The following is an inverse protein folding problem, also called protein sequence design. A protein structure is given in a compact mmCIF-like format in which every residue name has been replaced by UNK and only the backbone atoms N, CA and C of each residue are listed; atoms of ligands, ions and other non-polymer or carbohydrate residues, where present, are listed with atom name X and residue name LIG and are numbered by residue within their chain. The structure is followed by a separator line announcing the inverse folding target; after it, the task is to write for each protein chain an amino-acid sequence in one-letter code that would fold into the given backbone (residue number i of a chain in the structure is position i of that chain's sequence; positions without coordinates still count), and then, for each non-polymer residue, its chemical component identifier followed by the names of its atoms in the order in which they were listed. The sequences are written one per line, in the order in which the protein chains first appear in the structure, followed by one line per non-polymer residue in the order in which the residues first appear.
data_IF_666037482845
#
_entry.id   IF_666037482845
#
_cell.length_a   1.000
_cell.length_b   1.000
_cell.length_c   1.000
_cell.angle_alpha   90.00
_cell.angle_beta   90.00
_cell.angle_gamma   90.00
#
_symmetry.space_group_name_H-M   'P 1'
#
loop_
_entity.id
_entity.type
_entity.pdbx_description
1 polymer ?
#
# COMPACT_ATOMS: atom_id res chain seq x y z
N UNK A 1 -57.08 22.32 -81.98
CA UNK A 1 -57.98 23.30 -81.87
C UNK A 1 -58.65 23.32 -80.97
N UNK A 2 -58.05 24.55 -80.10
CA UNK A 2 -59.01 24.31 -78.92
C UNK A 2 -58.45 23.84 -77.69
N UNK A 3 -57.97 24.15 -76.42
CA UNK A 3 -57.91 25.62 -75.66
C UNK A 3 -57.22 25.34 -74.83
N UNK A 4 -56.76 26.42 -73.93
CA UNK A 4 -56.04 26.17 -72.83
C UNK A 4 -56.93 26.34 -71.31
N UNK A 5 -56.56 26.64 -70.16
CA UNK A 5 -56.68 26.77 -69.29
C UNK A 5 -56.26 26.30 -67.72
N UNK A 6 -55.31 26.65 -66.92
CA UNK A 6 -55.18 27.84 -66.31
C UNK A 6 -55.64 27.65 -64.89
N UNK A 7 -54.11 27.44 -64.07
CA UNK A 7 -53.69 27.84 -62.69
C UNK A 7 -54.38 26.94 -61.08
N UNK A 8 -53.32 27.05 -60.95
CA UNK A 8 -53.28 26.76 -59.33
C UNK A 8 -54.90 27.31 -58.53
N UNK A 9 -55.04 27.49 -56.79
CA UNK A 9 -53.76 26.63 -55.99
C UNK A 9 -54.44 25.65 -54.81
N UNK A 10 -53.61 25.50 -53.43
CA UNK A 10 -54.18 25.16 -51.69
C UNK A 10 -54.14 24.15 -51.60
N UNK A 11 -53.63 23.50 -50.48
CA UNK A 11 -54.39 22.96 -49.04
C UNK A 11 -55.24 22.10 -48.75
N UNK A 12 -54.87 20.86 -48.35
CA UNK A 12 -54.35 19.98 -46.94
C UNK A 12 -54.14 18.76 -46.40
N UNK A 13 -53.75 18.72 -45.43
CA UNK A 13 -53.00 17.34 -44.88
C UNK A 13 -54.02 16.17 -45.08
N UNK A 14 -53.44 14.94 -45.51
CA UNK A 14 -54.40 14.04 -43.95
C UNK A 14 -52.76 13.10 -43.37
N UNK A 15 -53.02 12.73 -42.15
CA UNK A 15 -52.16 11.88 -41.33
C UNK A 15 -52.13 10.19 -41.70
N UNK A 16 -51.36 9.68 -41.50
CA UNK A 16 -50.70 8.59 -41.67
C UNK A 16 -51.77 7.05 -42.05
N UNK A 17 -51.59 6.26 -42.29
CA UNK A 17 -51.95 4.83 -42.17
C UNK A 17 -50.57 3.85 -42.16
N UNK A 18 -50.28 2.99 -41.14
CA UNK A 18 -48.95 1.90 -41.30
C UNK A 18 -49.96 0.60 -42.57
N UNK A 19 -49.20 0.15 -42.92
CA UNK A 19 -48.96 -1.38 -42.64
C UNK A 19 -48.19 -1.89 -44.47
N UNK A 20 -47.08 -3.19 -43.76
CA UNK A 20 -46.86 -3.97 -44.55
C UNK A 20 -45.26 -3.80 -45.43
N UNK A 21 -44.10 -4.04 -44.51
CA UNK A 21 -42.80 -5.04 -44.91
C UNK A 21 -42.23 -6.13 -44.06
N UNK A 22 -42.37 -6.78 -43.93
CA UNK A 22 -41.09 -7.81 -43.31
C UNK A 22 -39.75 -7.96 -42.91
N UNK A 23 -39.37 -7.68 -42.13
CA UNK A 23 -38.11 -7.23 -41.96
C UNK A 23 -37.36 -8.86 -41.92
N UNK A 24 -36.41 -9.29 -42.39
CA UNK A 24 -35.68 -10.31 -43.07
C UNK A 24 -35.16 -10.70 -41.82
N UNK A 25 -34.96 -12.48 -41.43
CA UNK A 25 -34.49 -12.90 -40.38
C UNK A 25 -32.75 -12.50 -40.03
N UNK A 26 -32.18 -11.43 -39.45
CA UNK A 26 -30.72 -11.47 -39.14
C UNK A 26 -30.47 -12.35 -38.74
N UNK A 27 -29.47 -13.36 -39.54
CA UNK A 27 -29.03 -14.99 -39.14
C UNK A 27 -27.46 -13.71 -38.34
N UNK A 28 -27.66 -13.77 -36.80
CA UNK A 28 -27.00 -13.28 -36.37
C UNK A 28 -25.71 -14.50 -36.27
N UNK A 29 -24.29 -14.51 -36.78
CA UNK A 29 -23.31 -14.68 -37.13
C UNK A 29 -22.45 -15.13 -35.50
N UNK A 30 -23.29 -15.87 -35.06
CA UNK A 30 -22.47 -16.13 -33.61
C UNK A 30 -20.99 -16.14 -33.61
N UNK A 31 -20.27 -15.21 -32.71
CA UNK A 31 -19.07 -15.68 -32.95
C UNK A 31 -18.49 -16.83 -32.06
N UNK A 32 -17.36 -17.21 -31.93
CA UNK A 32 -17.21 -18.44 -31.23
C UNK A 32 -15.94 -17.76 -30.65
N UNK A 33 -16.90 -16.98 -29.40
CA UNK A 33 -16.38 -16.49 -28.29
C UNK A 33 -15.50 -17.29 -27.43
N UNK A 34 -14.19 -17.77 -27.62
CA UNK A 34 -13.38 -18.78 -26.29
C UNK A 34 -13.06 -18.54 -24.99
N UNK A 35 -13.45 -18.88 -24.20
CA UNK A 35 -13.38 -18.04 -22.68
C UNK A 35 -11.57 -17.97 -22.86
N UNK A 36 -11.17 -16.20 -22.36
CA UNK A 36 -10.43 -16.23 -22.00
C UNK A 36 -9.14 -16.64 -20.97
N UNK A 37 -8.23 -16.64 -21.18
CA UNK A 37 -7.06 -17.63 -19.81
C UNK A 37 -7.28 -16.82 -18.96
N UNK A 38 -7.40 -15.84 -18.56
CA UNK A 38 -7.31 -14.84 -17.77
C UNK A 38 -8.82 -15.10 -16.90
N UNK A 39 -9.80 -15.19 -17.53
CA UNK A 39 -10.98 -16.10 -16.54
C UNK A 39 -10.80 -17.08 -16.05
N UNK A 40 -10.46 -18.13 -16.91
CA UNK A 40 -9.66 -19.62 -16.60
C UNK A 40 -9.06 -19.73 -15.21
N UNK A 41 -8.00 -18.46 -15.31
CA UNK A 41 -7.23 -18.85 -14.13
C UNK A 41 -8.11 -17.50 -12.75
N UNK A 42 -8.68 -17.19 -13.22
CA UNK A 42 -9.35 -16.10 -11.87
C UNK A 42 -10.37 -17.59 -11.57
N UNK A 43 -10.73 -18.21 -12.38
CA UNK A 43 -11.97 -19.15 -11.73
C UNK A 43 -10.99 -20.32 -10.72
N UNK A 44 -10.13 -20.71 -11.67
CA UNK A 44 -9.16 -21.79 -10.83
C UNK A 44 -8.77 -21.14 -9.26
N UNK A 45 -8.53 -19.92 -9.34
CA UNK A 45 -8.00 -19.31 -8.11
C UNK A 45 -8.84 -19.12 -6.71
N UNK A 46 -10.20 -19.51 -7.18
CA UNK A 46 -11.37 -19.91 -6.50
C UNK A 46 -11.40 -20.91 -5.30
N UNK A 47 -10.75 -21.98 -6.19
CA UNK A 47 -10.60 -23.70 -5.41
C UNK A 47 -9.49 -22.94 -4.16
N UNK A 48 -9.92 -22.71 -3.30
CA UNK A 48 -9.42 -22.56 -1.86
C UNK A 48 -9.01 -24.35 -0.98
N UNK A 49 -7.60 -24.59 -0.98
CA UNK A 49 -7.56 -25.65 -0.82
C UNK A 49 -6.72 -27.15 -1.50
N UNK A 50 -6.36 -26.86 -2.45
CA UNK A 50 -5.54 -27.48 -3.55
C UNK A 50 -4.20 -26.70 -3.62
N UNK A 51 -3.23 -27.71 -3.17
CA UNK A 51 -1.73 -27.11 -3.33
C UNK A 51 -1.11 -26.98 -4.82
N UNK A 52 -1.40 -25.96 -4.80
CA UNK A 52 -1.04 -25.41 -6.25
C UNK A 52 -0.15 -25.83 -6.94
N UNK A 53 -0.73 -26.51 -7.65
CA UNK A 53 -0.10 -27.45 -8.74
C UNK A 53 -0.04 -26.27 -10.48
N UNK A 54 -0.13 -25.89 -10.44
CA UNK A 54 0.19 -24.67 -11.40
C UNK A 54 1.35 -25.47 -12.50
N UNK A 55 1.76 -26.92 -12.69
CA UNK A 55 2.39 -27.45 -13.29
C UNK A 55 1.44 -28.71 -13.88
N UNK A 56 0.10 -28.57 -13.57
CA UNK A 56 -0.66 -29.74 -14.56
C UNK A 56 -1.65 -29.44 -15.40
N UNK A 57 -1.93 -30.51 -16.55
CA UNK A 57 -3.56 -29.72 -17.28
C UNK A 57 -4.55 -29.80 -16.05
N UNK A 58 -4.86 -28.96 -16.79
CA UNK A 58 -6.58 -28.64 -15.98
C UNK A 58 -7.39 -29.72 -15.84
N UNK A 59 -7.92 -30.34 -14.26
CA UNK A 59 -8.86 -31.61 -15.08
C UNK A 59 -10.70 -31.31 -14.99
N UNK A 60 -10.72 -32.30 -15.31
CA UNK A 60 -12.12 -32.47 -15.98
C UNK A 60 -13.03 -31.91 -14.66
N UNK A 61 -12.95 -32.49 -13.64
CA UNK A 61 -13.50 -31.50 -12.47
C UNK A 61 -13.31 -29.85 -12.39
N UNK A 62 -12.15 -29.07 -12.39
CA UNK A 62 -12.37 -28.01 -12.72
C UNK A 62 -12.28 -27.24 -13.64
N UNK A 63 -12.55 -27.97 -15.25
CA UNK A 63 -13.10 -27.50 -16.38
C UNK A 63 -14.66 -27.57 -15.75
N UNK A 64 -15.27 -28.38 -15.24
CA UNK A 64 -16.62 -28.15 -15.45
C UNK A 64 -16.86 -27.14 -14.19
N UNK A 65 -16.03 -27.30 -13.12
CA UNK A 65 -15.50 -25.88 -12.32
C UNK A 65 -15.80 -24.16 -12.71
N UNK A 66 -14.49 -24.34 -13.79
CA UNK A 66 -14.45 -22.90 -14.70
C UNK A 66 -15.36 -22.62 -15.61
N UNK A 67 -16.38 -23.59 -16.34
CA UNK A 67 -17.98 -23.44 -16.80
C UNK A 67 -18.97 -22.90 -16.14
N UNK A 68 -19.29 -23.40 -14.45
CA UNK A 68 -19.92 -22.83 -13.85
C UNK A 68 -19.83 -21.35 -13.36
N UNK A 69 -18.40 -21.25 -12.76
CA UNK A 69 -17.98 -19.71 -12.61
C UNK A 69 -18.27 -18.56 -13.57
N UNK A 70 -17.95 -19.05 -14.81
CA UNK A 70 -18.30 -18.16 -16.36
C UNK A 70 -19.90 -17.96 -16.33
N UNK A 71 -20.31 -19.17 -16.39
CA UNK A 71 -21.91 -19.18 -16.72
C UNK A 71 -22.73 -18.04 -15.54
N UNK A 72 -22.42 -18.63 -14.24
CA UNK A 72 -22.64 -17.21 -13.20
C UNK A 72 -22.17 -15.77 -13.24
N UNK A 73 -20.67 -15.66 -13.46
CA UNK A 73 -19.89 -14.46 -13.13
C UNK A 73 -19.83 -13.68 -14.73
N UNK A 74 -19.90 -14.14 -15.66
CA UNK A 74 -19.33 -13.82 -17.08
C UNK A 74 -20.28 -14.47 -18.15
N UNK A 75 -22.03 -14.17 -17.40
CA UNK A 75 -23.11 -14.76 -18.79
C UNK A 75 -22.51 -14.46 -20.62
N UNK A 76 -21.89 -12.94 -20.70
CA UNK A 76 -21.29 -13.27 -21.93
C UNK A 76 -20.71 -14.38 -22.38
N UNK A 77 -19.93 -15.32 -21.59
CA UNK A 77 -19.51 -16.28 -22.43
C UNK A 77 -20.50 -17.46 -22.16
N UNK A 78 -21.83 -17.52 -21.94
CA UNK A 78 -22.69 -18.61 -21.74
C UNK A 78 -22.41 -19.17 -23.25
N UNK A 79 -22.04 -20.28 -23.69
CA UNK A 79 -22.96 -21.17 -24.45
C UNK A 79 -22.13 -21.73 -25.72
N UNK A 80 -21.17 -21.89 -25.51
CA UNK A 80 -19.92 -22.92 -26.38
C UNK A 80 -18.62 -23.27 -26.18
N UNK A 81 -18.80 -23.80 -25.61
CA UNK A 81 -17.46 -24.45 -24.77
C UNK A 81 -16.74 -25.75 -25.77
N UNK A 82 -15.46 -25.19 -25.81
CA UNK A 82 -14.05 -25.45 -26.74
C UNK A 82 -13.03 -25.59 -26.43
N UNK A 83 -12.42 -25.43 -24.82
CA UNK A 83 -10.94 -25.78 -24.32
C UNK A 83 -10.22 -26.37 -25.11
N UNK A 84 -9.60 -25.78 -26.18
CA UNK A 84 -8.23 -26.28 -27.20
C UNK A 84 -7.27 -25.95 -26.27
N UNK A 85 -6.16 -26.64 -26.10
CA UNK A 85 -5.31 -26.62 -25.12
C UNK A 85 -4.24 -25.70 -25.90
N UNK A 86 -3.86 -24.91 -25.08
CA UNK A 86 -3.38 -23.24 -25.12
C UNK A 86 -2.30 -23.34 -24.57
N UNK A 87 -0.99 -23.35 -25.57
CA UNK A 87 0.47 -23.37 -25.04
C UNK A 87 0.94 -21.70 -24.61
N UNK A 88 0.70 -21.11 -23.39
CA UNK A 88 1.33 -19.91 -23.39
C UNK A 88 2.52 -19.28 -23.93
N UNK A 89 3.72 -20.01 -24.58
CA UNK A 89 4.57 -19.22 -25.07
C UNK A 89 4.28 -18.48 -26.46
N UNK A 90 3.38 -18.15 -27.00
CA UNK A 90 3.06 -17.54 -28.08
C UNK A 90 2.73 -15.42 -27.98
N UNK A 91 2.50 -15.65 -26.75
CA UNK A 91 1.82 -13.65 -27.03
C UNK A 91 2.87 -12.68 -26.27
N UNK A 92 4.33 -12.64 -26.58
CA UNK A 92 5.13 -11.41 -26.86
C UNK A 92 4.41 -10.83 -27.82
N UNK A 93 3.60 -8.96 -27.65
CA UNK A 93 3.47 -8.52 -28.90
C UNK A 93 4.45 -7.06 -28.43
N UNK A 94 5.01 -6.43 -29.93
CA UNK A 94 5.38 -5.67 -29.74
C UNK A 94 4.40 -4.20 -29.72
N UNK A 95 5.07 -2.79 -29.00
CA UNK A 95 4.13 -1.50 -29.22
C UNK A 95 5.05 -0.71 -29.67
N UNK A 96 4.64 0.11 -31.17
CA UNK A 96 4.73 1.04 -31.56
C UNK A 96 4.09 2.24 -31.29
N UNK A 97 4.57 3.45 -31.23
CA UNK A 97 3.79 4.72 -31.11
C UNK A 97 2.88 4.80 -31.21
N UNK A 98 2.17 5.93 -30.47
CA UNK A 98 2.03 7.57 -31.28
C UNK A 98 1.47 8.43 -30.71
N UNK A 99 1.34 9.83 -30.70
CA UNK A 99 1.52 11.12 -29.82
C UNK A 99 -0.32 11.45 -29.73
N UNK A 100 -0.53 12.83 -28.58
CA UNK A 100 -0.35 13.78 -28.80
C UNK A 100 -0.88 14.85 -27.59
N UNK A 101 -0.50 15.71 -27.50
CA UNK A 101 -0.30 16.95 -26.48
C UNK A 101 -1.53 17.79 -26.50
N UNK A 102 -2.20 18.49 -25.53
CA UNK A 102 -2.59 19.79 -25.61
C UNK A 102 -2.34 20.27 -24.15
N UNK A 103 -2.38 21.44 -24.38
CA UNK A 103 -1.97 22.64 -23.26
C UNK A 103 -2.98 23.35 -23.09
N UNK A 104 -3.11 24.03 -21.82
CA UNK A 104 -3.94 25.69 -21.57
C UNK A 104 -4.31 26.09 -20.45
N UNK A 105 -3.76 26.49 -19.49
CA UNK A 105 -4.10 27.48 -18.47
C UNK A 105 -5.45 27.86 -18.62
N UNK A 106 -5.61 27.95 -17.24
CA UNK A 106 -5.83 29.57 -16.42
C UNK A 106 -6.98 29.54 -14.70
N UNK A 107 -6.28 30.16 -13.99
CA UNK A 107 -6.52 31.05 -13.21
C UNK A 107 -8.29 30.85 -12.33
N UNK A 108 -7.75 30.95 -10.85
CA UNK A 108 -8.71 31.21 -10.00
C UNK A 108 -9.45 32.44 -10.47
N UNK A 109 -10.19 33.04 -8.98
CA UNK A 109 -9.87 34.06 -8.38
C UNK A 109 -10.57 33.96 -6.74
N UNK A 110 -9.48 34.36 -5.43
CA UNK A 110 -10.32 35.12 -4.37
C UNK A 110 -11.21 35.93 -4.20
N UNK A 111 -12.05 35.53 -3.27
CA UNK A 111 -13.17 36.28 -2.72
C UNK A 111 -13.01 36.71 -1.02
N UNK A 112 -12.54 37.28 -0.47
CA UNK A 112 -13.18 36.82 0.99
C UNK A 112 -14.13 37.45 2.03
N UNK A 113 -14.31 37.05 2.72
CA UNK A 113 -15.46 37.81 3.64
C UNK A 113 -14.81 37.19 4.80
N UNK A 114 -14.55 38.52 5.80
CA UNK A 114 -14.10 38.26 7.08
C UNK A 114 -15.43 38.29 8.05
N UNK A 115 -16.02 37.51 8.74
CA UNK A 115 -16.33 38.02 10.03
C UNK A 115 -16.22 37.41 11.72
N UNK A 116 -15.84 38.60 12.62
CA UNK A 116 -14.97 38.14 13.94
C UNK A 116 -16.32 37.91 14.79
N UNK A 117 -16.70 36.97 15.68
CA UNK A 117 -16.86 36.89 16.88
C UNK A 117 -16.67 35.82 18.05
N UNK A 118 -15.73 36.44 19.01
CA UNK A 118 -16.09 35.84 20.09
C UNK A 118 -15.76 36.84 21.25
N UNK A 119 -16.58 36.72 22.89
CA UNK A 119 -15.89 35.49 23.40
C UNK A 119 -17.53 35.36 24.30
N UNK A 120 -17.63 34.05 24.91
CA UNK A 120 -17.82 33.86 25.93
C UNK A 120 -17.23 32.73 26.68
N UNK A 121 -16.72 32.92 27.82
CA UNK A 121 -15.93 31.91 28.99
C UNK A 121 -16.91 31.06 29.66
N UNK A 122 -16.52 29.65 29.49
CA UNK A 122 -17.26 28.79 30.15
C UNK A 122 -16.48 27.54 30.92
N UNK A 123 -15.21 27.52 31.86
CA UNK A 123 -14.99 26.74 32.11
C UNK A 123 -15.74 25.58 32.52
N UNK A 124 -15.03 24.41 31.50
CA UNK A 124 -15.03 23.06 32.39
C UNK A 124 -14.03 22.74 31.22
N UNK A 125 -13.29 21.67 32.10
CA UNK A 125 -12.06 21.40 32.01
C UNK A 125 -12.39 19.82 31.54
N UNK A 126 -12.81 18.92 30.35
CA UNK A 126 -12.73 17.69 30.61
C UNK A 126 -11.20 17.42 31.05
N UNK A 127 -11.14 16.52 32.03
CA UNK A 127 -10.35 15.77 32.33
C UNK A 127 -9.46 15.11 31.48
N UNK A 128 -8.29 15.83 31.39
CA UNK A 128 -7.00 15.36 30.39
C UNK A 128 -6.06 14.34 30.88
N UNK A 129 -6.74 13.53 31.74
CA UNK A 129 -6.25 12.18 32.54
C UNK A 129 -6.75 11.37 31.51
N UNK A 130 -6.08 10.55 30.52
CA UNK A 130 -6.55 9.06 29.48
C UNK A 130 -6.94 9.09 28.13
N UNK A 131 -6.09 10.15 27.20
CA UNK A 131 -6.44 10.36 26.02
C UNK A 131 -5.41 8.80 26.19
N UNK A 132 -5.73 7.82 26.49
CA UNK A 132 -5.43 6.37 25.58
C UNK A 132 -5.28 6.60 24.10
N UNK A 133 -3.82 7.07 23.85
CA UNK A 133 -3.14 7.50 22.31
C UNK A 133 -3.54 5.89 21.91
N UNK A 134 -4.47 5.18 21.10
CA UNK A 134 -4.81 4.49 20.96
C UNK A 134 -3.36 3.52 19.88
N UNK A 135 -3.34 2.61 20.06
CA UNK A 135 -2.32 2.31 18.74
C UNK A 135 -2.71 1.77 17.56
N UNK A 136 -4.00 1.96 17.11
CA UNK A 136 -4.96 1.50 16.53
C UNK A 136 -5.04 2.43 15.23
N UNK A 137 -4.29 3.33 14.79
CA UNK A 137 -4.52 4.03 13.94
C UNK A 137 -3.10 4.03 13.15
N UNK A 138 -1.97 2.91 13.65
CA UNK A 138 -1.04 2.87 12.81
C UNK A 138 -1.12 1.80 11.86
N UNK A 139 -1.39 0.69 11.99
CA UNK A 139 -1.84 -0.46 11.00
C UNK A 139 -2.96 -0.11 9.62
N UNK A 140 -3.95 1.06 10.52
CA UNK A 140 -5.02 1.10 9.86
C UNK A 140 -4.35 2.35 8.28
N UNK A 141 -3.96 3.17 9.18
CA UNK A 141 -3.41 3.96 8.62
C UNK A 141 -2.42 3.58 7.31
N UNK A 142 -1.18 3.07 7.79
CA UNK A 142 -0.29 2.68 6.72
C UNK A 142 -0.67 1.03 5.70
N UNK A 143 -2.03 0.39 6.23
CA UNK A 143 -2.51 -0.52 5.20
C UNK A 143 -3.76 0.43 4.30
N UNK A 144 -4.29 1.78 4.73
CA UNK A 144 -5.28 2.75 4.06
C UNK A 144 -4.18 3.23 3.27
N UNK A 145 -3.07 3.73 3.37
CA UNK A 145 -2.18 4.53 2.64
C UNK A 145 -1.14 3.33 1.41
N UNK A 146 -1.66 1.77 2.04
CA UNK A 146 -0.67 1.22 0.83
C UNK A 146 -1.63 0.44 0.21
N UNK A 147 -2.81 0.16 0.62
CA UNK A 147 -4.17 -0.52 -0.31
C UNK A 147 -4.21 0.45 -1.54
N UNK A 148 -3.68 -0.41 -2.42
CA UNK A 148 -4.15 0.07 -4.14
C UNK A 148 -5.21 0.51 -4.16
N UNK A 149 -6.57 0.89 -5.06
CA UNK A 149 -7.83 0.67 -4.92
C UNK A 149 -8.31 -0.59 -5.45
N UNK A 150 -7.35 -1.34 -6.73
CA UNK A 150 -7.49 -2.42 -6.79
C UNK A 150 -7.38 -3.67 -5.68
N UNK A 151 -8.21 -4.66 -5.77
CA UNK A 151 -8.30 -5.91 -5.30
C UNK A 151 -7.13 -6.86 -5.23
N UNK A 152 -6.41 -6.96 -5.84
CA UNK A 152 -5.02 -7.56 -6.36
C UNK A 152 -3.70 -6.99 -6.03
N UNK A 153 -2.80 -7.96 -5.74
CA UNK A 153 -1.95 -7.19 -5.75
C UNK A 153 -0.86 -8.42 -6.41
N UNK A 154 0.01 -7.25 -7.48
CA UNK A 154 0.79 -7.98 -8.71
C UNK A 154 1.36 -9.33 -8.27
N UNK A 155 1.99 -10.14 -8.81
CA UNK A 155 2.75 -10.98 -8.90
C UNK A 155 4.18 -10.61 -8.05
N UNK A 156 4.86 -9.50 -9.41
CA UNK A 156 6.22 -8.79 -9.12
C UNK A 156 6.34 -8.07 -7.54
N UNK A 157 5.42 -7.45 -7.08
CA UNK A 157 4.98 -7.22 -6.06
C UNK A 157 5.18 -8.04 -4.95
N UNK A 158 4.43 -9.26 -5.04
CA UNK A 158 4.60 -10.58 -4.34
C UNK A 158 6.25 -11.20 -3.95
N UNK A 159 6.54 -11.01 -5.06
CA UNK A 159 8.02 -11.61 -5.45
C UNK A 159 8.65 -10.86 -4.50
N UNK A 160 8.29 -9.21 -4.58
CA UNK A 160 9.88 -8.24 -4.27
C UNK A 160 9.39 -8.16 -2.37
N UNK A 161 8.04 -8.65 -2.03
CA UNK A 161 7.82 -8.38 -0.26
C UNK A 161 8.74 -10.04 0.19
N UNK A 162 8.56 -11.11 -0.41
CA UNK A 162 9.00 -11.89 -0.15
C UNK A 162 10.51 -12.06 -0.49
N UNK A 163 11.45 -11.02 -1.04
CA UNK A 163 12.37 -10.85 -1.43
C UNK A 163 12.94 -10.18 0.26
N UNK A 164 12.37 -9.16 -0.30
CA UNK A 164 12.65 -8.25 1.11
C UNK A 164 13.31 -8.80 2.64
N UNK A 165 11.54 -9.65 2.98
CA UNK A 165 11.48 -10.44 4.14
C UNK A 165 12.84 -11.27 4.05
N UNK A 166 13.16 -12.42 3.08
CA UNK A 166 13.48 -13.27 3.37
C UNK A 166 15.30 -12.69 3.54
N UNK A 167 15.46 -11.46 2.63
CA UNK A 167 16.89 -10.65 2.83
C UNK A 167 16.77 -10.18 4.56
N UNK A 168 16.28 -9.82 5.25
CA UNK A 168 15.66 -9.52 6.60
C UNK A 168 15.88 -10.99 7.52
N UNK A 169 15.70 -11.71 7.09
CA UNK A 169 15.28 -12.59 7.82
C UNK A 169 14.15 -12.97 8.45
N UNK A 170 13.22 -12.07 8.14
CA UNK A 170 11.57 -11.76 9.11
C UNK A 170 10.76 -12.57 8.37
N UNK A 171 9.88 -13.59 9.10
CA UNK A 171 8.80 -14.22 8.85
C UNK A 171 7.32 -13.16 8.22
N UNK A 172 6.83 -13.67 7.08
CA UNK A 172 6.00 -12.64 6.66
C UNK A 172 4.65 -12.80 6.96
N UNK A 173 4.62 -13.35 8.05
CA UNK A 173 3.07 -13.27 8.76
C UNK A 173 3.06 -12.11 9.94
N UNK A 174 4.34 -11.66 10.11
CA UNK A 174 4.52 -11.11 11.76
C UNK A 174 5.06 -9.26 11.04
N UNK A 175 5.02 -9.05 9.76
CA UNK A 175 5.07 -7.55 9.41
C UNK A 175 4.46 -7.56 8.07
N UNK A 176 4.02 -6.47 8.00
CA UNK A 176 3.35 -5.44 6.87
C UNK A 176 4.87 -5.10 6.15
N UNK A 177 4.39 -5.26 4.85
CA UNK A 177 5.45 -4.79 4.15
C UNK A 177 4.91 -3.57 3.64
N UNK A 178 5.61 -2.70 2.91
CA UNK A 178 5.45 -1.06 2.69
C UNK A 178 6.51 -0.63 1.17
N UNK A 179 6.10 -0.52 0.30
CA UNK A 179 6.85 0.16 -0.77
C UNK A 179 6.72 1.75 -0.96
N UNK A 180 7.38 2.44 -0.96
CA UNK A 180 7.39 4.34 -1.01
C UNK A 180 8.42 4.53 -2.43
N UNK A 181 8.24 4.90 -3.17
CA UNK A 181 8.65 5.88 -3.89
C UNK A 181 10.24 6.38 -3.88
N UNK A 182 10.62 7.35 -2.34
CA UNK A 182 11.69 6.83 -1.90
C UNK A 182 11.81 6.77 -0.53
N UNK A 183 12.90 7.25 0.07
CA UNK A 183 13.16 7.43 1.54
C UNK A 183 12.38 8.05 2.56
N UNK A 184 12.38 9.64 1.66
CA UNK A 184 11.49 10.14 2.44
C UNK A 184 10.34 10.03 2.50
N UNK A 185 9.29 9.11 1.90
CA UNK A 185 8.08 8.93 2.07
C UNK A 185 8.00 8.17 2.55
N UNK A 186 9.03 6.86 2.80
CA UNK A 186 8.66 5.87 4.36
C UNK A 186 9.39 6.83 5.37
N UNK A 187 9.71 7.48 5.61
CA UNK A 187 10.30 8.23 6.96
C UNK A 187 8.91 9.36 7.50
N UNK A 188 8.58 9.85 6.14
CA UNK A 188 7.37 10.72 6.59
C UNK A 188 5.65 9.76 6.73
N UNK A 189 5.69 8.36 6.21
CA UNK A 189 5.03 7.23 6.58
C UNK A 189 4.87 6.88 7.95
N UNK A 190 5.98 6.87 8.87
CA UNK A 190 6.58 6.78 9.71
C UNK A 190 5.85 7.76 10.58
N UNK A 191 6.57 9.12 10.82
CA UNK A 191 6.43 10.04 11.44
C UNK A 191 4.95 10.48 11.46
N UNK A 192 4.02 10.44 10.44
CA UNK A 192 2.73 10.47 10.72
C UNK A 192 1.83 9.59 11.85
N UNK A 193 2.49 8.20 11.46
CA UNK A 193 1.46 6.83 11.85
C UNK A 193 2.29 7.06 13.54
N UNK A 194 3.32 7.22 13.53
CA UNK A 194 3.53 6.92 15.00
C UNK A 194 3.01 7.85 15.91
N UNK A 195 2.34 6.90 17.11
CA UNK A 195 1.74 7.39 18.24
C UNK A 195 2.45 8.68 19.25
N UNK A 196 3.23 9.81 17.90
CA UNK A 196 3.47 11.06 18.73
C UNK A 196 2.61 12.12 20.58
N UNK A 197 3.69 12.12 21.30
CA UNK A 197 2.80 12.74 22.45
C UNK A 197 3.38 13.17 23.43
N UNK A 198 2.87 14.94 23.93
CA UNK A 198 3.24 15.20 25.15
C UNK A 198 3.63 14.29 26.43
N UNK A 199 5.13 14.35 26.24
CA UNK A 199 5.42 12.99 27.67
C UNK A 199 6.18 11.65 27.07
N UNK A 200 6.17 11.22 25.65
CA UNK A 200 6.76 10.77 25.46
C UNK A 200 8.14 10.95 24.24
N UNK A 201 8.85 10.16 23.76
CA UNK A 201 10.45 10.16 23.60
C UNK A 201 10.42 9.95 22.14
N UNK A 202 11.13 10.73 21.02
CA UNK A 202 12.14 10.18 20.12
C UNK A 202 13.42 10.52 20.18
N UNK A 203 14.28 9.46 20.31
CA UNK A 203 15.21 9.43 20.06
C UNK A 203 16.24 9.23 18.61
N UNK A 204 17.40 10.06 18.44
CA UNK A 204 17.05 9.31 16.90
C UNK A 204 19.34 9.37 16.63
N UNK A 205 19.15 8.57 16.11
CA UNK A 205 21.07 8.42 15.52
C UNK A 205 20.98 8.93 14.24
N UNK A 206 19.96 9.40 13.60
CA UNK A 206 19.54 9.51 11.98
C UNK A 206 20.34 10.75 12.10
N UNK A 207 21.27 10.64 10.58
CA UNK A 207 21.92 12.24 10.36
C UNK A 207 20.59 13.07 10.02
N UNK A 208 21.06 14.63 10.52
CA UNK A 208 19.76 15.62 11.04
C UNK A 208 19.21 15.59 9.39
N UNK A 209 19.73 15.58 8.58
CA UNK A 209 19.09 15.64 6.75
C UNK A 209 18.07 14.64 6.81
N UNK A 210 18.31 13.75 7.04
CA UNK A 210 17.23 12.55 7.05
C UNK A 210 16.37 11.91 7.43
N UNK A 211 16.74 13.08 8.75
CA UNK A 211 15.76 12.43 9.99
C UNK A 211 14.57 13.26 9.79
N UNK A 212 12.98 12.66 8.76
CA UNK A 212 12.14 13.50 8.60
C UNK A 212 11.18 13.32 9.67
N UNK A 213 11.79 11.96 10.83
CA UNK A 213 10.46 11.71 11.60
C UNK A 213 10.67 13.07 12.91
N UNK A 214 11.71 13.69 13.02
CA UNK A 214 11.99 14.36 14.18
C UNK A 214 10.80 15.85 14.20
N UNK A 215 10.29 15.96 12.99
CA UNK A 215 9.52 16.99 12.87
C UNK A 215 8.42 16.71 13.20
N UNK A 216 7.80 15.73 13.06
CA UNK A 216 6.36 14.93 13.65
C UNK A 216 6.63 15.07 15.33
N UNK A 217 7.57 14.14 15.63
CA UNK A 217 7.86 14.14 16.90
C UNK A 217 7.85 15.33 17.95
N UNK A 218 8.67 16.43 17.62
CA UNK A 218 8.85 17.78 17.55
C UNK A 218 7.15 18.47 17.66
N UNK A 219 6.59 18.69 16.45
CA UNK A 219 5.13 18.84 16.23
C UNK A 219 3.92 18.45 17.13
N UNK A 220 4.37 16.98 17.58
CA UNK A 220 3.12 16.44 18.78
C UNK A 220 3.65 16.42 20.41
N UNK A 221 5.03 17.56 20.32
CA UNK A 221 5.09 18.13 21.93
C UNK A 221 6.10 16.89 22.04
N UNK A 222 6.36 15.42 21.42
CA UNK A 222 7.46 14.49 21.93
C UNK A 222 8.98 15.14 22.56
N UNK A 223 9.28 14.37 23.24
CA UNK A 223 10.61 14.78 23.78
C UNK A 223 12.02 14.59 22.60
N UNK A 224 12.21 15.22 21.63
CA UNK A 224 13.61 15.18 20.94
C UNK A 224 14.58 14.92 21.51
N UNK A 225 15.50 13.35 21.17
CA UNK A 225 16.87 13.48 21.50
C UNK A 225 17.99 12.88 20.17
N UNK A 226 18.87 13.81 20.08
CA UNK A 226 19.57 13.91 19.40
C UNK A 226 20.69 13.20 19.58
N UNK A 227 21.18 12.22 19.58
CA UNK A 227 22.16 11.41 19.90
C UNK A 227 23.45 11.20 18.93
N UNK A 228 24.47 11.40 19.63
CA UNK A 228 25.45 11.31 18.41
C UNK A 228 26.16 9.57 17.71
N UNK A 229 26.34 9.05 17.37
CA UNK A 229 26.50 8.33 16.33
C UNK A 229 27.80 7.45 17.01
N UNK A 230 28.23 7.85 17.93
CA UNK A 230 29.76 7.22 19.05
C UNK A 230 28.61 6.76 20.12
N UNK A 231 27.09 6.99 20.56
CA UNK A 231 26.59 6.40 21.58
C UNK A 231 26.46 4.81 21.07
N UNK A 232 26.62 4.69 19.58
CA UNK A 232 25.80 2.47 18.83
C UNK A 232 27.47 2.08 19.93
N UNK A 233 28.58 2.89 20.31
CA UNK A 233 29.71 2.14 20.12
C UNK A 233 29.80 0.98 21.12
N UNK A 234 29.48 0.08 21.13
CA UNK A 234 29.44 -1.12 22.46
C UNK A 234 31.04 -1.38 23.31
N UNK A 235 31.37 -0.76 22.81
CA UNK A 235 33.29 -1.36 23.47
C UNK A 235 32.54 0.28 24.55
N UNK A 236 32.22 0.86 24.82
CA UNK A 236 32.00 1.94 25.93
C UNK A 236 31.25 1.48 27.24
N UNK A 237 32.18 0.84 28.11
CA UNK A 237 31.35 0.19 29.05
C UNK A 237 30.20 1.53 29.35
N UNK A 238 28.85 1.09 30.14
CA UNK A 238 27.74 2.06 30.29
C UNK A 238 27.83 2.64 29.60
N UNK A 239 27.54 2.85 28.40
CA UNK A 239 27.18 3.80 27.09
C UNK A 239 26.30 4.85 27.29
N UNK A 240 26.37 5.91 27.05
CA UNK A 240 25.03 6.96 27.02
C UNK A 240 23.73 6.48 26.51
N UNK A 241 23.71 5.86 25.49
CA UNK A 241 22.55 5.22 24.91
C UNK A 241 21.99 3.84 25.98
N UNK A 242 22.66 2.97 26.39
CA UNK A 242 21.94 2.58 27.60
C UNK A 242 21.29 3.27 28.61
N UNK A 243 21.97 4.15 28.98
CA UNK A 243 21.82 5.25 29.71
C UNK A 243 20.57 5.44 29.56
N UNK A 244 20.08 6.54 28.30
CA UNK A 244 19.06 6.86 28.30
C UNK A 244 17.71 5.77 27.78
N UNK A 245 18.12 4.66 27.16
CA UNK A 245 17.22 3.72 27.29
C UNK A 245 16.48 3.60 28.95
N UNK A 246 16.94 3.63 30.00
CA UNK A 246 17.03 3.06 31.33
C UNK A 246 16.20 3.90 32.00
N UNK A 247 16.04 5.95 31.11
CA UNK A 247 15.27 6.29 32.10
C UNK A 247 13.99 6.15 32.51
N UNK A 248 13.65 6.28 33.62
CA UNK A 248 12.26 5.84 33.88
C UNK A 248 11.19 7.02 33.27
N UNK A 249 10.19 6.62 32.54
CA UNK A 249 9.21 6.75 32.12
C UNK A 249 7.61 6.54 32.38
N UNK A 250 6.71 7.21 32.64
CA UNK A 250 5.36 6.87 33.04
C UNK A 250 4.70 6.29 31.95
N UNK A 251 5.31 6.06 31.44
CA UNK A 251 4.51 5.68 29.94
C UNK A 251 5.59 4.55 28.85
N UNK A 252 4.63 3.40 28.56
CA UNK A 252 5.05 2.14 27.91
C UNK A 252 4.05 2.10 26.87
N UNK A 253 4.86 2.32 25.42
CA UNK A 253 6.35 2.45 25.28
C UNK A 253 6.66 3.60 25.20
N UNK A 254 7.92 3.59 26.12
CA UNK A 254 8.42 5.32 26.00
C UNK A 254 8.76 6.07 25.17
N UNK A 255 8.42 5.49 24.23
CA UNK A 255 9.06 6.15 22.46
C UNK A 255 9.75 5.53 21.34
N UNK A 256 9.78 6.00 20.70
CA UNK A 256 11.00 5.50 19.16
C UNK A 256 12.55 5.77 19.40
N UNK A 257 12.85 4.75 19.09
CA UNK A 257 14.43 4.69 18.96
C UNK A 257 14.70 4.57 17.58
N UNK A 258 15.66 5.71 16.67
CA UNK A 258 15.60 5.30 15.65
C UNK A 258 17.35 5.51 15.01
N UNK A 259 17.77 4.37 14.17
CA UNK A 259 19.51 4.44 14.12
C UNK A 259 19.82 3.67 12.61
N UNK A 260 20.73 3.87 12.52
CA UNK A 260 20.93 3.50 10.74
C UNK A 260 21.93 1.62 11.13
N UNK A 261 21.80 1.29 10.21
CA UNK A 261 22.96 -0.12 10.66
C UNK A 261 23.60 0.04 9.95
N UNK A 262 24.24 0.91 9.44
CA UNK A 262 25.70 0.81 8.37
C UNK A 262 25.55 2.48 8.14
N UNK A 263 27.00 3.58 8.88
CA UNK A 263 27.06 4.50 8.39
C UNK A 263 28.49 4.83 7.34
N UNK A 264 28.95 5.08 6.53
CA UNK A 264 29.87 4.90 5.67
C UNK A 264 30.78 3.52 5.47
N UNK A 265 30.41 2.18 5.97
CA UNK A 265 30.68 1.00 6.02
C UNK A 265 30.76 0.48 7.37
N UNK A 266 30.77 1.63 8.48
CA UNK A 266 30.74 1.26 9.78
C UNK A 266 29.47 0.74 10.18
N UNK A 267 29.48 -0.59 10.31
CA UNK A 267 28.02 -1.50 10.88
C UNK A 267 27.84 -1.06 12.58
N UNK A 268 26.77 -1.31 12.77
CA UNK A 268 26.36 -0.93 14.01
C UNK A 268 25.51 -2.17 14.53
N UNK A 269 26.11 -2.34 15.85
CA UNK A 269 25.18 -3.95 16.46
C UNK A 269 23.82 -3.60 16.80
N UNK A 270 22.93 -4.57 15.94
CA UNK A 270 21.73 -5.16 16.63
C UNK A 270 21.14 -5.29 17.54
N UNK A 271 22.15 -5.56 18.60
CA UNK A 271 22.05 -5.73 20.26
C UNK A 271 21.27 -4.36 20.63
N UNK A 272 21.55 -3.11 20.10
CA UNK A 272 20.77 -2.26 20.42
C UNK A 272 18.84 -2.44 20.44
N UNK A 273 18.66 -3.13 19.59
CA UNK A 273 17.10 -3.19 18.83
C UNK A 273 16.74 -4.09 20.54
N UNK A 274 17.21 -4.77 20.69
CA UNK A 274 17.05 -5.77 22.15
C UNK A 274 17.54 -5.12 23.09
N UNK A 275 18.24 -4.21 23.37
CA UNK A 275 18.69 -3.19 25.12
C UNK A 275 17.00 -2.28 24.66
N UNK A 276 16.66 -1.58 24.03
CA UNK A 276 15.77 -0.70 23.12
C UNK A 276 14.56 -1.82 24.22
N UNK A 277 14.32 -2.66 23.18
CA UNK A 277 12.83 -3.56 23.50
C UNK A 277 13.00 -4.18 25.19
N UNK A 278 13.71 -4.21 26.06
CA UNK A 278 13.90 -4.54 27.27
C UNK A 278 13.62 -3.76 28.10
N UNK A 279 13.99 -2.03 27.59
CA UNK A 279 13.63 -1.01 28.10
C UNK A 279 12.32 -0.05 27.56
N UNK A 280 11.56 -0.78 27.27
CA UNK A 280 10.53 -0.55 26.53
C UNK A 280 9.72 0.82 25.55
N UNK A 281 11.01 0.48 24.91
CA UNK A 281 11.25 1.34 23.66
C UNK A 281 10.77 0.74 21.90
N UNK A 282 10.44 1.24 21.51
CA UNK A 282 9.86 0.71 20.06
C UNK A 282 11.44 1.12 18.88
N UNK A 283 11.29 0.33 17.78
CA UNK A 283 12.65 0.41 17.53
C UNK A 283 12.80 0.72 16.24
N UNK A 284 13.11 1.58 15.37
CA UNK A 284 13.10 1.92 13.79
C UNK A 284 14.34 1.79 13.33
N UNK A 285 14.60 0.65 12.59
CA UNK A 285 16.01 0.52 11.75
C UNK A 285 16.04 1.00 10.38
N UNK A 286 16.97 1.94 10.52
CA UNK A 286 17.36 2.28 8.85
C UNK A 286 18.72 1.04 8.26
N UNK A 287 17.54 0.05 7.24
CA UNK A 287 18.84 -0.37 6.81
C UNK A 287 18.88 -0.41 4.79
N UNK A 288 19.05 1.48 5.02
CA UNK A 288 19.08 1.30 3.73
C UNK A 288 20.30 1.59 3.01
N UNK A 289 21.53 1.63 4.20
CA UNK A 289 22.63 1.75 4.00
C UNK A 289 23.03 0.30 3.08
N UNK A 290 21.93 -0.80 3.08
CA UNK A 290 22.26 -1.77 2.96
C UNK A 290 21.62 -2.14 1.51
N UNK A 291 22.17 -3.13 0.59
CA UNK A 291 21.43 -3.31 -0.81
C UNK A 291 21.15 -4.54 -0.27
N UNK A 292 19.51 -4.82 -0.86
CA UNK A 292 18.84 -5.87 -0.40
C UNK A 292 19.23 -7.14 -1.51
N UNK A 293 19.69 -8.06 -1.23
CA UNK A 293 19.91 -9.38 -1.68
C UNK A 293 21.82 -9.19 -2.58
N UNK A 294 22.51 -7.99 -1.85
CA UNK A 294 24.00 -7.98 -1.93
C UNK A 294 24.34 -8.11 -0.62
N UNK A 295 23.61 -7.52 0.58
CA UNK A 295 24.26 -7.61 1.98
C UNK A 295 23.43 -8.90 2.51
N UNK A 296 24.36 -9.16 3.49
CA UNK A 296 23.91 -10.23 4.76
C UNK A 296 23.11 -9.29 5.79
N UNK A 297 21.90 -9.48 6.24
CA UNK A 297 21.02 -8.75 7.10
C UNK A 297 20.53 -9.88 7.86
N UNK A 298 20.08 -9.99 8.90
CA UNK A 298 19.42 -11.07 9.67
C UNK A 298 18.67 -10.55 11.15
N UNK A 299 17.46 -10.15 11.13
CA UNK A 299 16.96 -9.33 12.22
C UNK A 299 16.03 -10.52 12.54
N UNK A 300 16.23 -11.51 12.26
CA UNK A 300 15.16 -12.82 13.15
C UNK A 300 15.35 -13.00 14.78
N UNK A 301 16.53 -12.67 14.93
CA UNK A 301 16.25 -12.33 16.60
C UNK A 301 16.18 -11.31 16.99
N UNK A 302 15.98 -10.12 16.63
CA UNK A 302 15.98 -8.42 17.71
C UNK A 302 14.23 -8.33 17.07
N UNK A 303 14.00 -8.60 16.09
CA UNK A 303 12.73 -8.37 15.16
C UNK A 303 12.36 -6.87 15.78
N UNK A 304 12.87 -5.63 14.73
CA UNK A 304 12.59 -4.18 15.47
C UNK A 304 11.33 -4.05 14.79
N UNK A 305 10.64 -2.93 15.55
CA UNK A 305 9.23 -2.31 15.28
C UNK A 305 9.10 -2.05 13.52
N UNK A 306 9.64 -0.94 13.10
CA UNK A 306 10.15 -0.36 11.86
C UNK A 306 11.73 -0.82 11.29
N UNK A 307 11.59 -1.14 9.79
CA UNK A 307 12.85 -1.34 9.72
C UNK A 307 12.53 -0.78 7.74
N UNK A 308 13.61 -0.26 7.56
CA UNK A 308 13.96 0.53 6.13
C UNK A 308 15.15 -0.38 5.27
N UNK A 309 14.79 -0.62 4.33
CA UNK A 309 15.21 -1.31 3.50
C UNK A 309 15.47 -0.96 1.91
N UNK A 310 16.66 -0.73 1.17
CA UNK A 310 16.78 -0.43 -0.38
C UNK A 310 16.43 -1.19 -1.03
N UNK A 311 15.89 -1.47 -1.86
CA UNK A 311 15.34 -1.79 -2.99
C UNK A 311 15.71 -1.87 -4.31
N UNK A 312 17.07 -2.42 -4.99
CA UNK A 312 17.58 -2.37 -6.35
C UNK A 312 16.72 -2.68 -7.50
N UNK A 313 16.18 -1.86 -8.07
CA UNK A 313 15.23 -2.49 -9.43
C UNK A 313 16.56 -2.32 -10.57
N UNK A 314 16.51 -3.58 -10.61
CA UNK A 314 17.46 -4.73 -11.75
C UNK A 314 17.32 -4.07 -13.14
N UNK A 315 15.74 -3.92 -13.38
CA UNK A 315 15.07 -4.05 -14.62
C UNK A 315 14.65 -2.17 -15.49
N UNK A 316 15.18 -1.10 -14.26
CA UNK A 316 14.59 0.45 -14.66
C UNK A 316 15.54 0.72 -14.07
N UNK A 317 16.83 1.96 -15.06
CA UNK A 317 17.76 2.65 -14.42
C UNK A 317 16.81 3.78 -13.40
N UNK A 318 17.53 4.20 -12.62
CA UNK A 318 17.50 4.04 -11.19
C UNK A 318 17.01 4.55 -10.38
N UNK A 319 15.74 3.95 -10.28
CA UNK A 319 14.50 4.03 -9.26
C UNK A 319 14.78 3.58 -7.98
N UNK A 320 15.30 3.53 -6.88
CA UNK A 320 15.82 2.95 -5.96
C UNK A 320 14.40 2.88 -5.36
N UNK A 321 13.71 2.02 -4.96
CA UNK A 321 12.43 1.78 -4.26
C UNK A 321 13.02 1.38 -2.68
N UNK A 322 12.29 2.39 -2.05
CA UNK A 322 11.92 1.83 -0.51
C UNK A 322 11.06 1.28 0.17
N UNK A 323 11.49 0.17 0.74
CA UNK A 323 10.50 -0.46 1.72
C UNK A 323 10.66 -0.57 2.99
N UNK A 324 9.70 0.03 3.49
CA UNK A 324 8.91 0.09 4.88
C UNK A 324 8.33 -1.51 5.71
N UNK A 325 9.44 -1.80 6.35
CA UNK A 325 8.71 -3.17 7.07
C UNK A 325 8.13 -2.54 8.53
N UNK A 326 6.84 -3.17 8.85
CA UNK A 326 6.20 -3.07 10.29
C UNK A 326 5.95 -4.11 11.03
N UNK A 327 6.53 -3.96 11.69
CA UNK A 327 5.58 -5.55 12.90
C UNK A 327 4.69 -5.09 13.45
N UNK A 328 4.05 -6.36 12.80
CA UNK A 328 1.89 -6.30 12.64
C UNK A 328 1.81 -6.12 14.68
N UNK A 329 2.59 -7.25 15.42
CA UNK A 329 2.08 -7.23 16.60
C UNK A 329 2.54 -6.16 17.91
N UNK A 330 3.41 -5.15 17.18
CA UNK A 330 3.88 -4.03 17.98
C UNK A 330 3.24 -2.60 17.93
N UNK A 331 1.93 -2.93 17.35
CA UNK A 331 1.16 -1.76 16.82
C UNK A 331 -0.50 -2.27 16.64
N UNK A 332 -0.77 -4.02 17.41
CA UNK A 332 -1.78 -4.99 17.00
C UNK A 332 -2.69 -4.64 18.36
N UNK A 333 -4.25 -4.20 17.91
CA UNK A 333 -5.40 -3.87 18.12
C UNK A 333 -5.61 -4.64 19.39
N UNK A 334 -5.87 -5.88 18.85
CA UNK A 334 -6.33 -7.05 19.74
C UNK A 334 -6.10 -7.55 20.92
N UNK A 335 -4.97 -7.46 21.24
CA UNK A 335 -4.21 -7.44 22.63
C UNK A 335 -5.11 -6.63 23.44
N UNK A 336 -5.45 -5.39 23.68
CA UNK A 336 -5.71 -4.30 24.67
C UNK A 336 -7.14 -4.63 25.00
N UNK A 337 -7.79 -5.24 24.34
CA UNK A 337 -9.01 -5.76 25.21
C UNK A 337 -9.24 -6.76 26.09
N UNK A 338 -7.96 -7.98 25.89
CA UNK A 338 -7.63 -9.34 26.97
C UNK A 338 -7.43 -8.88 27.66
N UNK A 339 -7.06 -7.81 28.38
CA UNK A 339 -6.48 -7.39 29.75
C UNK A 339 -6.86 -6.22 30.87
N UNK A 340 -8.18 -6.05 30.89
CA UNK A 340 -9.54 -5.34 31.65
C UNK A 340 -10.27 -6.63 31.99
N UNK A 341 -10.20 -7.53 31.82
CA UNK A 341 -11.37 -8.95 32.31
C UNK A 341 -10.02 -9.71 33.02
N UNK A 342 -9.53 -9.19 34.03
CA UNK A 342 -9.00 -10.44 35.02
C UNK A 342 -8.52 -10.02 35.98
#
# INVERSE_FOLDING_TARGET
MESEIKESPFVSMPKSPIQSSRPSSMVVKKAHTVIPAHIVAEAISTLHGLDLRWSGPITPTERDYVEQYVLAKYPQYAGQVELENIDLSSLCINEESSEAAIDDKKKSPRGNSRESSSPFFGSNHPDLDRIQLEPSRLLDILTKKSSFPGSFISIPEIQARNKVLKHCGLPDDDYLVLFTPNYKDAMMLVGESYPFFKGNFYMSIIGEELDYVKEFASYKESKVILAPETWLDLRIKGSQLSQYFRKKCKHSPKGLFSYPVDVNGMRYSMHWISEAHRNSWHVLLDATGLVVGQDRLNLALHRPDFVLCSLENTHAQPARITCLLVRKKSFDTTTSSSQMSE
#
